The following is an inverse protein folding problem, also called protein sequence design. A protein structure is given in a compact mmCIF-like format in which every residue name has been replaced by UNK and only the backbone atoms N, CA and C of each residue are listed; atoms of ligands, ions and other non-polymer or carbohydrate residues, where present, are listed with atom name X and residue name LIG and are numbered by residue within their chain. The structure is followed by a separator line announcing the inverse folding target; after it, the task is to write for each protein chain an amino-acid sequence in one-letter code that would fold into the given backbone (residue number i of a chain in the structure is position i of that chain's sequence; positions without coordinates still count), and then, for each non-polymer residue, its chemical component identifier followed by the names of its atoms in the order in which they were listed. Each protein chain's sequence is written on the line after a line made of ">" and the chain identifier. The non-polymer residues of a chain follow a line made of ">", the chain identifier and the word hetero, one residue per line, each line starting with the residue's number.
data_IF_477427033632
#
_entry.id   IF_477427033632
#
_cell.length_a   1.000
_cell.length_b   1.000
_cell.length_c   1.000
_cell.angle_alpha   90.00
_cell.angle_beta   90.00
_cell.angle_gamma   90.00
#
_symmetry.space_group_name_H-M   'P 1'
#
loop_
_entity.id
_entity.type
_entity.pdbx_description
1 polymer ?
#
# COMPACT_ATOMS: atom_id res chain seq x y z
N UNK A 1 -8.13 33.57 -35.45
CA UNK A 1 -8.59 32.57 -34.15
C UNK A 1 -7.52 31.40 -33.69
N UNK A 2 -6.68 31.09 -34.51
CA UNK A 2 -6.05 29.98 -34.17
C UNK A 2 -4.40 30.64 -33.30
N UNK A 3 -4.26 31.79 -33.12
CA UNK A 3 -3.10 31.80 -32.23
C UNK A 3 -4.08 32.48 -31.05
N UNK A 4 -4.89 32.46 -30.33
CA UNK A 4 -5.16 32.55 -29.25
C UNK A 4 -5.64 31.10 -28.68
N UNK A 5 -5.63 30.16 -29.42
CA UNK A 5 -6.06 28.81 -28.75
C UNK A 5 -4.78 27.84 -28.23
N UNK A 6 -3.66 28.41 -28.78
CA UNK A 6 -2.07 27.81 -28.42
C UNK A 6 -1.66 28.17 -26.86
N UNK A 7 -2.03 29.80 -26.19
CA UNK A 7 -1.81 29.39 -24.76
C UNK A 7 -2.81 29.30 -24.25
N UNK A 8 -3.76 28.98 -24.65
CA UNK A 8 -5.29 28.53 -23.75
C UNK A 8 -4.73 26.62 -23.82
N UNK A 9 -4.10 26.46 -24.41
CA UNK A 9 -3.72 24.77 -24.17
C UNK A 9 -2.70 24.19 -23.90
N UNK A 10 -1.65 25.98 -23.65
CA UNK A 10 -0.30 25.64 -22.67
C UNK A 10 -1.24 25.83 -21.30
N UNK A 11 -1.90 26.63 -20.93
CA UNK A 11 -2.52 26.73 -19.69
C UNK A 11 -3.35 25.87 -19.56
N UNK A 12 -3.85 24.95 -20.01
CA UNK A 12 -4.63 23.68 -19.71
C UNK A 12 -3.50 22.51 -19.58
N UNK A 13 -2.17 22.64 -19.71
CA UNK A 13 -1.58 21.27 -19.82
C UNK A 13 -0.26 22.04 -18.35
N UNK A 14 -0.32 23.02 -18.26
CA UNK A 14 0.15 23.21 -16.77
C UNK A 14 -0.58 23.16 -15.55
N UNK A 15 -2.10 23.06 -15.41
CA UNK A 15 -2.86 22.91 -14.50
C UNK A 15 -2.42 21.25 -14.37
N UNK A 16 -2.39 20.19 -15.17
CA UNK A 16 -2.50 18.73 -14.98
C UNK A 16 -1.14 18.38 -14.63
N UNK A 17 -0.47 18.92 -14.20
CA UNK A 17 0.88 18.54 -13.77
C UNK A 17 1.00 19.36 -12.27
N UNK A 18 0.38 20.11 -11.76
CA UNK A 18 -0.20 20.53 -10.70
C UNK A 18 -1.06 19.52 -9.65
N UNK A 19 -1.63 18.80 -10.56
CA UNK A 19 -2.55 17.99 -9.85
C UNK A 19 -1.52 16.80 -8.96
N UNK A 20 -1.00 16.15 -9.94
CA UNK A 20 -0.29 14.81 -9.88
C UNK A 20 0.63 15.21 -8.04
N UNK A 21 1.10 16.36 -8.06
CA UNK A 21 2.14 16.20 -6.99
C UNK A 21 1.22 16.57 -5.67
N UNK A 22 0.07 16.96 -5.81
CA UNK A 22 -0.85 16.87 -3.94
C UNK A 22 -1.11 15.56 -3.68
N UNK A 23 -0.47 14.78 -4.54
CA UNK A 23 -0.90 12.42 -3.20
C UNK A 23 0.32 12.83 -2.36
N UNK A 24 1.50 13.27 -3.06
CA UNK A 24 2.79 12.78 -2.29
C UNK A 24 2.92 13.15 -0.75
N UNK A 25 2.59 14.65 -0.69
CA UNK A 25 2.41 15.05 1.07
C UNK A 25 1.32 14.19 1.70
N UNK A 26 0.20 13.71 1.02
CA UNK A 26 -0.67 13.70 2.09
C UNK A 26 -0.77 11.97 2.06
N UNK A 27 0.04 11.40 1.29
CA UNK A 27 0.16 10.19 1.39
C UNK A 27 1.47 9.68 2.72
N UNK A 28 2.47 10.64 2.49
CA UNK A 28 3.38 10.62 3.53
C UNK A 28 2.82 11.27 5.19
N UNK A 29 1.99 12.48 4.97
CA UNK A 29 1.12 12.47 6.09
C UNK A 29 0.58 11.25 7.25
N UNK A 30 -0.31 10.67 5.81
CA UNK A 30 -1.40 9.42 6.37
C UNK A 30 -0.50 8.26 7.01
N UNK A 31 0.80 7.78 6.67
CA UNK A 31 2.12 7.32 6.66
C UNK A 31 2.42 8.00 8.17
N UNK A 32 2.89 9.13 8.54
CA UNK A 32 3.29 9.44 9.90
C UNK A 32 2.23 9.42 10.94
N UNK A 33 0.98 9.46 10.52
CA UNK A 33 -0.23 9.29 11.42
C UNK A 33 -0.65 7.81 11.93
N UNK A 34 0.17 7.08 11.33
CA UNK A 34 0.07 5.83 11.50
C UNK A 34 1.56 5.14 12.37
N UNK A 35 2.29 5.96 11.95
CA UNK A 35 3.62 5.19 12.76
C UNK A 35 3.41 4.58 14.03
N UNK A 36 2.98 5.37 14.98
CA UNK A 36 3.00 4.21 16.25
C UNK A 36 2.70 2.83 15.69
N UNK A 37 1.31 2.64 15.25
CA UNK A 37 0.24 1.55 15.01
C UNK A 37 1.53 0.57 14.41
N UNK A 38 2.06 0.99 13.16
CA UNK A 38 2.96 -0.01 12.32
C UNK A 38 4.12 -0.38 13.40
N UNK A 39 4.75 0.81 14.25
CA UNK A 39 5.40 0.27 15.39
C UNK A 39 5.51 -0.84 15.78
N UNK A 40 4.22 -0.83 16.59
CA UNK A 40 3.77 -1.47 17.48
C UNK A 40 3.83 -3.05 16.83
N UNK A 41 3.10 -3.10 16.10
CA UNK A 41 3.32 -4.36 14.77
C UNK A 41 4.46 -4.73 15.00
N UNK A 42 5.08 -4.08 14.15
CA UNK A 42 6.91 -4.69 14.33
C UNK A 42 7.26 -5.26 15.32
N UNK A 43 7.30 -4.33 16.31
CA UNK A 43 7.57 -4.68 18.15
C UNK A 43 6.97 -5.86 18.25
N UNK A 44 5.58 -5.95 17.46
CA UNK A 44 5.33 -7.71 18.07
C UNK A 44 5.39 -8.63 17.32
N UNK A 45 5.84 -8.58 16.12
CA UNK A 45 6.53 -9.31 15.21
C UNK A 45 7.77 -9.99 15.75
N UNK A 46 8.73 -8.77 15.79
CA UNK A 46 10.28 -9.31 16.70
C UNK A 46 10.28 -9.56 18.10
N UNK A 47 9.27 -9.48 18.61
CA UNK A 47 8.98 -9.81 19.95
C UNK A 47 8.66 -11.60 20.03
N UNK A 48 8.18 -12.12 18.97
CA UNK A 48 7.70 -13.00 18.92
C UNK A 48 8.40 -14.30 18.27
N UNK A 49 9.64 -13.98 17.84
CA UNK A 49 11.17 -14.39 17.38
C UNK A 49 11.11 -15.96 17.07
N UNK A 50 9.71 -15.89 16.46
CA UNK A 50 9.63 -17.22 15.09
C UNK A 50 10.75 -17.46 14.57
N UNK A 51 10.60 -18.82 14.44
CA UNK A 51 11.94 -19.25 13.07
C UNK A 51 11.36 -19.94 11.86
N UNK A 52 11.95 -19.48 10.81
CA UNK A 52 11.68 -19.49 9.55
C UNK A 52 11.06 -21.00 10.03
N UNK A 53 9.68 -20.47 8.55
CA UNK A 53 9.36 -22.05 8.40
C UNK A 53 7.71 -22.42 10.09
N UNK A 54 7.74 -21.42 10.39
CA UNK A 54 7.09 -21.75 11.45
C UNK A 54 6.61 -20.22 12.33
N UNK A 55 6.62 -19.32 11.66
CA UNK A 55 6.26 -17.87 11.88
C UNK A 55 4.57 -17.80 11.87
N UNK A 56 3.80 -19.00 12.52
CA UNK A 56 2.55 -19.33 12.56
C UNK A 56 1.87 -17.91 13.33
N UNK A 57 2.34 -17.10 14.45
CA UNK A 57 1.88 -15.93 14.71
C UNK A 57 2.54 -14.66 13.95
N UNK A 58 3.58 -14.79 13.61
CA UNK A 58 3.99 -13.80 12.93
C UNK A 58 3.18 -12.95 11.07
N UNK A 59 2.81 -14.37 10.77
CA UNK A 59 2.35 -14.20 9.95
C UNK A 59 0.95 -14.50 10.14
N UNK A 60 0.17 -14.47 10.84
CA UNK A 60 -1.17 -15.05 11.25
C UNK A 60 -1.16 -13.24 11.69
N UNK A 61 -0.81 -12.47 12.17
CA UNK A 61 -0.85 -10.59 12.77
C UNK A 61 -0.61 -10.33 11.26
N UNK A 62 0.07 -10.56 10.61
CA UNK A 62 0.32 -9.42 9.10
C UNK A 62 -1.18 -10.09 8.30
N UNK A 63 -1.70 -11.42 8.31
CA UNK A 63 -2.25 -11.42 7.33
C UNK A 63 -4.24 -10.52 8.14
N UNK A 64 -4.15 -10.79 9.54
CA UNK A 64 -5.36 -10.21 10.41
C UNK A 64 -5.45 -8.64 10.22
N UNK A 65 -3.96 -7.89 10.44
CA UNK A 65 -3.81 -6.37 9.98
C UNK A 65 -4.28 -6.01 8.52
N UNK A 66 -3.76 -7.22 7.27
CA UNK A 66 -4.03 -6.72 5.80
C UNK A 66 -5.77 -6.82 5.59
N UNK A 67 -6.20 -7.98 6.16
CA UNK A 67 -7.64 -8.03 6.36
C UNK A 67 -8.47 -6.96 6.24
N UNK A 68 -7.74 -6.61 8.15
CA UNK A 68 -8.58 -5.28 8.71
C UNK A 68 -8.62 -3.93 7.66
N UNK A 69 -7.69 -3.94 7.09
CA UNK A 69 -7.17 -2.98 5.79
C UNK A 69 -8.23 -2.93 4.94
N UNK A 70 -8.93 -4.22 4.73
CA UNK A 70 -9.68 -4.30 2.95
C UNK A 70 -8.91 -5.26 1.85
N UNK A 71 -7.75 -5.95 2.44
CA UNK A 71 -7.06 -6.60 1.59
C UNK A 71 -8.19 -8.42 1.60
N UNK A 72 -8.03 -8.84 0.43
CA UNK A 72 -8.63 -10.18 0.05
C UNK A 72 -6.94 -11.11 0.16
N UNK A 73 -6.94 -12.44 1.65
CA UNK A 73 -5.97 -12.63 1.72
C UNK A 73 -6.38 -14.61 1.25
N UNK A 74 -5.16 -14.54 0.23
CA UNK A 74 -5.43 -16.50 0.04
C UNK A 74 -3.72 -16.85 1.09
N UNK A 75 -4.17 -18.17 1.49
CA UNK A 75 -3.19 -18.60 2.69
C UNK A 75 -3.03 -19.64 2.18
N UNK A 76 -1.73 -20.48 2.57
CA UNK A 76 -1.08 -21.46 2.15
C UNK A 76 -0.69 -21.47 0.76
N UNK A 77 -0.35 -20.83 0.06
CA UNK A 77 0.61 -20.74 -0.93
C UNK A 77 1.70 -21.49 -1.11
N UNK A 78 1.93 -22.28 -2.13
CA UNK A 78 3.17 -23.10 -2.65
C UNK A 78 2.97 -24.21 -1.70
N UNK A 79 1.66 -24.79 -0.32
CA UNK A 79 2.08 -25.60 0.48
C UNK A 79 2.52 -25.18 1.48
N UNK A 80 2.78 -23.81 1.70
CA UNK A 80 3.47 -23.30 2.76
C UNK A 80 2.61 -22.69 3.16
N UNK A 81 2.37 -23.39 5.20
CA UNK A 81 1.19 -23.02 5.84
C UNK A 81 0.90 -21.20 6.05
N UNK A 82 2.45 -20.87 6.44
CA UNK A 82 2.95 -19.74 6.80
C UNK A 82 2.67 -18.30 5.63
N UNK A 83 2.79 -19.29 4.18
CA UNK A 83 2.52 -18.11 3.53
C UNK A 83 1.17 -17.49 2.91
N UNK A 84 0.95 -16.57 2.35
CA UNK A 84 0.00 -15.87 2.10
C UNK A 84 0.38 -15.00 1.06
N UNK A 85 -0.58 -14.64 0.08
CA UNK A 85 -0.81 -13.45 -1.09
C UNK A 85 -2.06 -12.21 -0.38
N UNK A 86 -1.83 -11.41 -0.43
CA UNK A 86 -2.74 -10.42 -0.41
C UNK A 86 -3.14 -9.54 -1.57
N UNK A 87 -4.09 -9.39 -1.74
CA UNK A 87 -4.82 -8.58 -2.92
C UNK A 87 -5.62 -7.22 -2.87
N UNK A 88 -5.14 -6.13 -3.14
CA UNK A 88 -5.89 -4.77 -2.87
C UNK A 88 -6.20 -4.16 -4.36
N UNK A 89 -7.29 -3.91 -4.69
CA UNK A 89 -7.71 -3.30 -5.77
C UNK A 89 -8.72 -3.92 -6.99
N UNK A 90 -8.98 -3.35 -7.75
CA UNK A 90 -10.40 -3.87 -8.95
C UNK A 90 -10.58 -3.51 -10.18
N UNK A 91 -8.90 -3.20 -10.62
CA UNK A 91 -8.21 -2.90 -12.55
C UNK A 91 -6.87 -3.30 -12.45
N UNK A 92 -6.69 -2.35 -13.66
CA UNK A 92 -4.89 -2.73 -13.50
C UNK A 92 -4.38 -1.28 -13.65
N UNK A 93 -3.28 -1.24 -14.10
CA UNK A 93 -2.43 -2.38 -13.95
C UNK A 93 -1.61 -2.66 -12.60
N UNK A 94 -1.45 -4.01 -12.86
CA UNK A 94 -1.21 -4.71 -11.38
C UNK A 94 0.38 -4.60 -10.95
N UNK A 95 0.74 -4.21 -9.85
CA UNK A 95 2.32 -4.18 -8.89
C UNK A 95 1.84 -5.52 -7.90
N UNK A 96 2.57 -6.42 -8.56
CA UNK A 96 2.86 -8.15 -7.91
C UNK A 96 4.18 -7.91 -7.72
#
# INVERSE_FOLDING_TARGET
>A
MKKLLFPLILGLLATFGAIAQKSKEAALSSIDAKAATYGDIAMQIWNLAEMGYQEEKSSRLLQETLAAEGFAIEKGVANIPTAFVAEYGNGGPIIA
#
